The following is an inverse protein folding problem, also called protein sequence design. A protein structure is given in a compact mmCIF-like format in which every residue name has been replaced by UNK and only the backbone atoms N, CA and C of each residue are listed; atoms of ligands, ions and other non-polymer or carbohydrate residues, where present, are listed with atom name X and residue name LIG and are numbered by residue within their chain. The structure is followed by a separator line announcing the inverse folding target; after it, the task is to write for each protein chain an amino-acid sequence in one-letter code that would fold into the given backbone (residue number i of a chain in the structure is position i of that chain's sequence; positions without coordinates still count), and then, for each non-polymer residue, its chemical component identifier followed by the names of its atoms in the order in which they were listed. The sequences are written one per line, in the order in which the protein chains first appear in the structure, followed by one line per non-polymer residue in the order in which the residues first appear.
data_IF_224583527690
#
_entry.id   IF_224583527690
#
_cell.length_a   1.000
_cell.length_b   1.000
_cell.length_c   1.000
_cell.angle_alpha   90.00
_cell.angle_beta   90.00
_cell.angle_gamma   90.00
#
_symmetry.space_group_name_H-M   'P 1'
#
loop_
_entity.id
_entity.type
_entity.pdbx_description
1 polymer ?
#
# COMPACT_ATOMS: atom_id res chain seq x y z
N UNK A 1 30.77 18.81 28.47
CA UNK A 1 30.29 17.79 29.02
C UNK A 1 28.94 17.75 28.48
N UNK A 2 28.51 17.51 27.44
CA UNK A 2 27.47 17.75 26.23
C UNK A 2 26.55 17.32 27.25
N UNK A 3 24.99 18.01 27.34
CA UNK A 3 23.86 18.25 27.94
C UNK A 3 23.49 17.19 26.83
N UNK A 4 22.98 15.70 26.51
CA UNK A 4 22.07 15.25 26.19
C UNK A 4 21.15 15.30 26.76
N UNK A 5 20.62 15.69 25.87
CA UNK A 5 19.02 15.96 26.65
C UNK A 5 18.27 14.60 26.57
N UNK A 6 17.98 13.51 27.42
CA UNK A 6 17.98 12.16 27.48
C UNK A 6 16.36 12.07 27.72
N UNK A 7 15.56 13.09 27.75
CA UNK A 7 14.27 13.21 28.40
C UNK A 7 13.64 12.95 26.73
N UNK A 8 14.02 13.00 25.91
CA UNK A 8 13.32 12.76 24.97
C UNK A 8 13.50 11.93 24.03
N UNK A 9 14.87 10.60 24.31
CA UNK A 9 14.90 10.00 23.72
C UNK A 9 14.28 8.84 24.12
N UNK A 10 13.83 8.63 24.98
CA UNK A 10 12.83 7.04 25.77
C UNK A 10 11.62 7.12 25.78
N UNK A 11 10.98 8.22 25.58
CA UNK A 11 8.77 7.94 25.30
C UNK A 11 9.11 7.63 23.52
N UNK A 12 9.63 7.17 22.82
CA UNK A 12 9.26 6.95 21.63
C UNK A 12 9.12 5.18 21.40
N UNK A 13 7.89 4.89 22.32
CA UNK A 13 7.29 3.49 21.83
C UNK A 13 7.04 3.34 21.03
N UNK A 14 7.46 3.43 19.52
CA UNK A 14 7.43 3.03 18.23
C UNK A 14 6.97 1.31 18.62
N UNK A 15 5.86 0.65 18.50
CA UNK A 15 6.35 -0.75 18.39
C UNK A 15 7.17 -0.86 16.71
N UNK A 16 7.95 -1.81 16.96
CA UNK A 16 8.55 -1.74 16.00
C UNK A 16 7.96 -1.79 14.39
N UNK A 17 6.66 -2.77 13.96
CA UNK A 17 5.88 -2.42 13.05
C UNK A 17 5.14 -1.17 12.88
N UNK A 18 4.83 -0.36 13.82
CA UNK A 18 4.64 1.26 13.79
C UNK A 18 5.77 1.80 12.90
N UNK A 19 6.97 1.57 13.60
CA UNK A 19 8.35 1.79 12.85
C UNK A 19 8.18 1.95 11.25
N UNK A 20 7.94 0.76 10.85
CA UNK A 20 8.22 0.21 9.56
C UNK A 20 6.71 1.08 8.90
N UNK A 21 5.39 1.22 9.45
CA UNK A 21 4.95 2.03 8.80
C UNK A 21 4.86 3.60 8.59
N UNK A 22 5.46 4.05 9.86
CA UNK A 22 5.90 5.35 9.77
C UNK A 22 6.92 5.74 8.48
N UNK A 23 7.68 5.05 8.31
CA UNK A 23 9.15 5.49 7.11
C UNK A 23 8.56 5.20 5.39
N UNK A 24 7.47 4.49 5.50
CA UNK A 24 7.13 3.78 4.11
C UNK A 24 5.74 4.33 3.84
N UNK A 25 5.86 4.68 2.35
CA UNK A 25 4.90 5.21 1.54
C UNK A 25 3.91 4.00 0.64
N UNK A 26 2.59 4.44 0.35
CA UNK A 26 2.01 3.03 -0.49
C UNK A 26 2.68 3.02 -1.54
N UNK A 27 3.42 3.94 -2.37
CA UNK A 27 4.61 3.17 -3.61
C UNK A 27 5.77 1.94 -3.35
N UNK A 28 5.69 1.83 -1.68
CA UNK A 28 6.79 0.75 -1.42
C UNK A 28 6.05 -0.59 -1.05
N UNK A 29 4.72 -0.43 -1.16
CA UNK A 29 3.68 -1.56 -1.19
C UNK A 29 3.60 -2.32 -2.01
N UNK A 30 3.71 -3.87 -1.74
CA UNK A 30 3.44 -4.88 -2.84
C UNK A 30 1.59 -4.54 -3.41
N UNK A 31 1.40 -4.37 -2.76
CA UNK A 31 -0.05 -4.24 -3.39
C UNK A 31 -0.62 -2.85 -4.16
N UNK A 32 0.36 -1.81 -4.21
CA UNK A 32 0.38 -0.51 -4.78
C UNK A 32 1.22 -0.92 -6.45
N UNK A 33 -0.24 -0.91 -7.34
CA UNK A 33 0.24 -1.54 -8.52
C UNK A 33 -0.58 -0.19 -9.80
N UNK A 34 0.13 -0.30 -10.54
CA UNK A 34 -0.21 0.08 -11.99
C UNK A 34 -1.64 -0.65 -12.30
N UNK A 35 -3.13 0.40 -12.18
CA UNK A 35 -3.95 -0.26 -12.91
C UNK A 35 -3.87 0.25 -14.29
N UNK A 36 -3.86 -0.57 -15.44
CA UNK A 36 -3.88 0.01 -17.37
C UNK A 36 -5.65 -0.20 -16.95
N UNK A 37 -6.05 1.13 -17.80
CA UNK A 37 -7.58 1.22 -18.54
C UNK A 37 -6.60 1.06 -19.85
N UNK A 38 -8.40 1.37 -20.85
CA UNK A 38 -8.28 1.78 -21.91
C UNK A 38 -7.49 2.48 -22.46
N UNK A 39 -7.36 4.04 -22.07
CA UNK A 39 -6.72 5.15 -22.30
C UNK A 39 -5.57 5.72 -21.62
N UNK A 40 -5.81 5.66 -20.45
CA UNK A 40 -4.90 5.79 -19.15
C UNK A 40 -4.33 4.64 -18.46
N UNK A 41 -3.21 4.96 -17.45
CA UNK A 41 -2.81 4.04 -16.55
C UNK A 41 -2.92 4.76 -15.21
N UNK A 42 -3.63 4.55 -14.27
CA UNK A 42 -3.16 4.99 -12.75
C UNK A 42 -2.65 3.86 -11.69
N UNK A 43 -2.65 4.30 -10.71
CA UNK A 43 -1.70 3.70 -9.34
C UNK A 43 -3.36 3.41 -8.74
N UNK A 44 -3.09 2.54 -8.02
CA UNK A 44 -4.59 1.83 -6.91
C UNK A 44 -3.65 0.83 -6.52
N UNK A 45 -4.83 0.74 -4.91
CA UNK A 45 -4.61 -0.06 -4.04
C UNK A 45 -4.94 -1.74 -4.02
N UNK A 46 -4.81 -2.59 -4.17
CA UNK A 46 -5.62 -3.53 -4.76
C UNK A 46 -5.61 -4.87 -3.18
N UNK A 47 -5.27 -4.26 -2.59
CA UNK A 47 -4.98 -5.28 -0.76
C UNK A 47 -6.52 -6.02 -0.75
N UNK A 48 -7.91 -5.38 -1.38
CA UNK A 48 -8.83 -5.34 -0.89
C UNK A 48 -9.22 -6.71 -1.93
N UNK A 49 -8.72 -7.22 -3.07
CA UNK A 49 -9.23 -8.45 -4.32
C UNK A 49 -8.53 -9.37 -3.28
N UNK A 50 -9.81 -10.34 -2.61
CA UNK A 50 -9.12 -11.49 -1.98
C UNK A 50 -8.17 -12.67 -2.57
N UNK A 51 -8.20 -12.64 -3.70
CA UNK A 51 -6.79 -13.22 -4.78
C UNK A 51 -5.16 -12.44 -4.04
N UNK A 52 -5.15 -11.34 -4.34
CA UNK A 52 -4.36 -10.49 -4.12
C UNK A 52 -3.73 -10.26 -2.45
N UNK A 53 -4.99 -9.79 -1.50
CA UNK A 53 -5.06 -9.52 -0.43
C UNK A 53 -4.57 -10.43 0.55
N UNK A 54 -4.76 -11.84 0.44
CA UNK A 54 -4.57 -12.99 0.67
C UNK A 54 -3.20 -13.36 0.38
N UNK A 55 -2.94 -13.41 -0.79
CA UNK A 55 -1.25 -13.43 -1.63
C UNK A 55 -1.95 -15.17 -1.92
N UNK A 56 -3.01 -15.53 -2.06
CA UNK A 56 -3.16 -16.86 -3.38
C UNK A 56 -2.53 -16.70 -4.59
N UNK A 57 -2.52 -15.38 -4.64
CA UNK A 57 -1.87 -15.04 -6.24
C UNK A 57 -0.95 -14.49 -6.24
N UNK A 58 0.15 -14.61 -7.35
CA UNK A 58 1.34 -13.62 -7.10
C UNK A 58 0.70 -11.72 -7.81
N UNK A 59 1.39 -11.19 -7.04
CA UNK A 59 0.53 -9.69 -7.64
C UNK A 59 1.76 -8.89 -8.46
N UNK A 60 1.24 -8.71 -9.93
CA UNK A 60 1.38 -8.51 -10.84
C UNK A 60 2.14 -6.76 -10.54
N UNK A 61 2.67 -6.36 -10.97
CA UNK A 61 3.64 -4.77 -11.31
C UNK A 61 2.32 -3.89 -12.08
N UNK A 62 1.82 -4.72 -13.01
CA UNK A 62 0.76 -3.71 -13.96
C UNK A 62 -0.41 -4.61 -14.32
N UNK A 63 -1.64 -4.29 -14.19
CA UNK A 63 -3.09 -5.42 -13.42
C UNK A 63 -3.89 -4.54 -14.69
N UNK A 64 -4.20 -4.96 -15.72
CA UNK A 64 -5.42 -4.68 -16.75
C UNK A 64 -6.75 -4.28 -15.50
N UNK A 65 -7.43 -3.29 -15.81
CA UNK A 65 -8.88 -2.74 -15.61
C UNK A 65 -10.01 -3.64 -15.34
N UNK A 66 -9.80 -4.33 -16.86
CA UNK A 66 -10.68 -6.12 -16.89
C UNK A 66 -10.84 -6.64 -15.69
N UNK A 67 -9.30 -7.03 -15.26
CA UNK A 67 -9.16 -8.34 -14.37
C UNK A 67 -9.64 -7.63 -13.15
N UNK A 68 -9.76 -6.73 -12.91
CA UNK A 68 -10.00 -6.00 -11.79
C UNK A 68 -11.73 -6.27 -11.34
N UNK A 69 -11.83 -5.73 -12.28
CA UNK A 69 -13.57 -5.81 -12.63
C UNK A 69 -14.18 -6.94 -12.56
N UNK A 70 -13.85 -8.31 -13.22
CA UNK A 70 -13.85 -9.75 -13.10
C UNK A 70 -13.93 -10.25 -11.18
N UNK A 71 -12.77 -9.70 -10.58
CA UNK A 71 -12.94 -10.05 -9.36
C UNK A 71 -14.10 -9.07 -8.23
N UNK A 72 -14.48 -8.16 -8.27
CA UNK A 72 -14.67 -6.99 -7.43
C UNK A 72 -15.93 -6.19 -8.06
N UNK A 73 -15.57 -6.16 -9.22
CA UNK A 73 -16.87 -5.21 -10.10
C UNK A 73 -16.64 -3.79 -10.30
N UNK A 74 -17.26 -2.94 -10.78
CA UNK A 74 -16.89 -1.61 -10.92
C UNK A 74 -16.58 -1.12 -9.47
N UNK A 75 -18.28 -1.59 -8.35
CA UNK A 75 -17.43 -0.57 -6.76
C UNK A 75 -16.34 -0.60 -6.56
N UNK A 76 -15.87 -2.01 -6.73
CA UNK A 76 -14.35 -2.73 -5.96
C UNK A 76 -13.31 -1.77 -6.81
N UNK A 77 -13.22 -1.64 -8.54
CA UNK A 77 -12.72 -0.71 -8.85
C UNK A 77 -12.14 0.72 -8.19
N UNK A 78 -13.67 1.45 -8.31
CA UNK A 78 -13.42 2.55 -7.56
C UNK A 78 -12.87 2.80 -5.94
N UNK A 79 -12.87 1.77 -4.81
CA UNK A 79 -12.17 1.22 -3.78
C UNK A 79 -11.03 1.12 -4.05
N UNK A 80 -10.25 0.38 -5.08
CA UNK A 80 -8.65 0.43 -5.60
C UNK A 80 -8.22 2.03 -6.21
N UNK A 81 -9.23 2.53 -6.60
CA UNK A 81 -8.56 3.63 -7.30
C UNK A 81 -8.60 4.76 -6.09
N UNK A 82 -9.61 4.59 -5.01
CA UNK A 82 -9.85 5.50 -4.01
C UNK A 82 -8.18 5.60 -3.47
N UNK A 83 -7.30 4.58 -3.56
CA UNK A 83 -6.33 4.56 -2.42
C UNK A 83 -5.18 4.67 -3.23
N UNK A 84 -5.01 5.57 -4.30
CA UNK A 84 -4.35 5.63 -5.57
C UNK A 84 -3.01 6.50 -5.50
N UNK A 85 -2.81 6.97 -4.57
CA UNK A 85 -1.67 8.22 -4.09
C UNK A 85 -0.78 7.50 -3.43
N UNK A 86 0.39 7.51 -4.06
CA UNK A 86 1.67 6.84 -4.10
C UNK A 86 2.49 7.58 -3.14
N UNK A 87 2.20 8.56 -2.42
CA UNK A 87 3.36 9.39 -1.18
C UNK A 87 1.87 9.30 0.11
N UNK A 88 1.28 8.63 -0.14
CA UNK A 88 0.24 8.49 1.00
C UNK A 88 0.97 7.45 2.44
N UNK A 89 0.94 7.52 3.68
CA UNK A 89 1.34 7.12 4.49
C UNK A 89 1.30 5.24 4.49
N UNK A 90 1.63 4.31 4.61
CA UNK A 90 1.12 3.10 4.53
C UNK A 90 0.69 2.82 5.41
N UNK A 91 -0.49 2.04 4.79
CA UNK A 91 -2.00 1.42 5.70
C UNK A 91 -1.57 -0.07 6.56
N UNK A 92 -2.76 -0.13 7.65
CA UNK A 92 -2.69 -1.33 8.47
C UNK A 92 -2.39 -2.32 7.45
N UNK A 93 -2.46 -2.59 6.80
CA UNK A 93 -2.04 -3.95 5.61
C UNK A 93 -0.66 -3.62 4.52
N UNK A 94 0.06 -2.64 4.91
CA UNK A 94 1.12 -2.57 4.28
C UNK A 94 2.03 -4.21 3.95
N UNK A 95 2.49 -3.78 3.25
CA UNK A 95 3.24 -5.51 2.78
C UNK A 95 4.74 -4.33 1.75
N UNK A 96 6.12 -4.78 2.05
CA UNK A 96 6.83 -3.75 1.64
C UNK A 96 7.17 -4.79 0.33
N UNK A 97 7.81 -4.05 -1.17
CA UNK A 97 8.46 -4.60 -1.98
C UNK A 97 9.35 -5.46 -1.49
N UNK A 98 9.45 -6.54 -1.44
CA UNK A 98 11.29 -6.82 -1.54
C UNK A 98 12.07 -7.17 -2.98
#
# INVERSE_FOLDING_TARGET
MENKNVLWEKHRLYLPEMRKRAIHRCKNCIFFVAIKGKEETRHGCIVHIKAYGQLEKRIPAILPIMDIIKYVGLEGLGECLKHGNPEAQSCGRFKLKV
#
